data_IF_634167920449
#
_entry.id   IF_634167920449
#
_cell.length_a   1.000
_cell.length_b   1.000
_cell.length_c   1.000
_cell.angle_alpha   90.00
_cell.angle_beta   90.00
_cell.angle_gamma   90.00
#
_symmetry.space_group_name_H-M   'P 1'
#
loop_
_entity.id
_entity.type
_entity.pdbx_description
1 polymer ?
#
# COMPACT_ATOMS: atom_id res chain seq x y z
N UNK A 1 3.19 -13.40 -5.44
CA UNK A 1 2.20 -12.62 -5.62
C UNK A 1 1.47 -12.99 -4.45
N UNK A 2 0.27 -11.98 -4.12
CA UNK A 2 -0.68 -12.38 -3.04
C UNK A 2 -2.05 -12.57 -3.69
N UNK A 3 -2.81 -14.04 -3.72
CA UNK A 3 -3.79 -13.88 -3.79
C UNK A 3 -4.95 -13.24 -3.03
N UNK A 4 -6.54 -12.84 -3.22
CA UNK A 4 -7.34 -13.28 -2.28
C UNK A 4 -7.67 -13.92 -1.15
N UNK A 5 -7.52 -14.74 -1.34
CA UNK A 5 -7.74 -15.92 -0.31
C UNK A 5 -6.66 -15.92 0.41
N UNK A 6 -5.37 -15.30 0.27
CA UNK A 6 -4.38 -15.37 1.47
C UNK A 6 -4.33 -14.45 2.29
N UNK A 7 -5.19 -13.14 1.45
CA UNK A 7 -5.36 -11.78 2.54
C UNK A 7 -5.85 -11.86 4.11
N UNK A 8 -6.56 -12.77 4.10
CA UNK A 8 -6.43 -12.85 6.17
C UNK A 8 -5.47 -13.26 6.60
N UNK A 9 -4.68 -14.05 6.24
CA UNK A 9 -3.64 -14.86 6.75
C UNK A 9 -2.39 -13.71 6.85
N UNK A 10 -2.03 -13.13 5.72
CA UNK A 10 -1.32 -11.98 5.64
C UNK A 10 -1.76 -10.96 6.60
N UNK A 11 -3.11 -10.13 6.48
CA UNK A 11 -3.73 -9.66 8.25
C UNK A 11 -3.20 -9.44 9.16
N UNK A 12 -3.38 -11.27 9.23
CA UNK A 12 -3.35 -11.57 10.66
C UNK A 12 -1.65 -11.44 10.96
N UNK A 13 -0.59 -12.13 10.06
CA UNK A 13 0.51 -11.91 10.22
C UNK A 13 0.84 -10.50 10.49
N UNK A 14 0.50 -9.50 9.64
CA UNK A 14 0.60 -7.99 9.56
C UNK A 14 0.38 -7.63 11.39
N UNK A 15 -0.64 -8.21 12.00
CA UNK A 15 -0.63 -7.90 13.39
C UNK A 15 -0.10 -7.89 14.45
N UNK A 16 0.96 -8.57 14.17
CA UNK A 16 1.46 -9.61 15.20
C UNK A 16 2.82 -8.92 14.98
N UNK A 17 3.25 -8.19 13.78
CA UNK A 17 4.74 -7.22 13.86
C UNK A 17 4.19 -5.93 14.28
N UNK A 18 4.97 -5.56 15.04
CA UNK A 18 4.95 -4.59 16.40
C UNK A 18 6.10 -3.48 16.02
N UNK A 19 6.93 -3.75 14.92
CA UNK A 19 8.04 -2.88 14.92
C UNK A 19 8.20 -2.76 13.21
N UNK A 20 7.32 -3.22 12.61
CA UNK A 20 7.16 -2.94 11.21
C UNK A 20 6.89 -1.38 10.84
N UNK A 21 8.04 -1.22 10.08
CA UNK A 21 8.26 0.44 9.53
C UNK A 21 8.10 0.08 7.72
N UNK A 22 8.56 -0.65 7.30
CA UNK A 22 8.63 -0.64 6.20
C UNK A 22 7.58 -1.98 5.57
N UNK A 23 6.42 -1.57 4.58
CA UNK A 23 6.26 -2.91 3.79
C UNK A 23 6.33 -2.59 2.44
N UNK A 24 6.13 -3.76 1.68
CA UNK A 24 6.25 -3.58 0.46
C UNK A 24 5.43 -5.11 -0.13
N UNK A 25 4.17 -4.61 -1.05
CA UNK A 25 3.19 -5.81 -1.35
C UNK A 25 3.04 -5.36 -2.68
N UNK A 26 2.99 -6.49 -3.19
CA UNK A 26 2.36 -6.80 -5.02
C UNK A 26 1.02 -7.43 -4.83
N UNK A 27 -0.51 -6.84 -4.64
CA UNK A 27 -1.45 -7.64 -4.79
C UNK A 27 -2.65 -7.14 -5.63
N UNK A 28 -3.52 -7.55 -5.80
CA UNK A 28 -4.81 -7.13 -6.01
C UNK A 28 -5.45 -6.44 -4.51
N UNK A 29 -5.92 -5.48 -4.73
CA UNK A 29 -6.02 -4.31 -3.54
C UNK A 29 -7.65 -4.84 -2.74
N UNK A 30 -7.86 -5.32 -1.52
CA UNK A 30 -9.24 -5.73 -1.53
C UNK A 30 -9.24 -4.29 0.06
N UNK A 31 -10.33 -3.92 0.72
CA UNK A 31 -11.04 -3.52 1.67
C UNK A 31 -9.74 -4.13 3.22
N UNK A 32 -10.00 -4.94 3.71
CA UNK A 32 -9.63 -6.01 4.69
C UNK A 32 -8.11 -5.42 5.13
N UNK A 33 -7.04 -5.41 3.72
CA UNK A 33 -6.15 -5.24 3.63
C UNK A 33 -5.48 -4.02 3.74
N UNK A 34 -6.03 -3.02 3.07
CA UNK A 34 -5.48 -1.64 3.42
C UNK A 34 -6.01 -0.95 4.43
N UNK A 35 -7.02 -1.46 5.09
CA UNK A 35 -7.55 -1.05 6.51
C UNK A 35 -6.51 -1.63 7.60
N UNK A 36 -5.74 -2.76 7.06
CA UNK A 36 -4.74 -3.72 8.25
C UNK A 36 -3.48 -2.66 8.08
N UNK A 37 -3.03 -2.84 6.45
CA UNK A 37 -2.07 -1.64 6.84
C UNK A 37 -1.90 -0.11 7.25
N UNK A 38 -3.18 0.58 7.01
CA UNK A 38 -3.57 2.05 7.31
C UNK A 38 -3.24 1.70 9.15
N UNK A 39 -4.06 0.24 9.42
CA UNK A 39 -3.50 0.51 11.51
C UNK A 39 -2.59 0.12 11.49
N UNK A 40 -1.29 0.10 10.97
CA UNK A 40 0.50 -0.51 11.46
C UNK A 40 0.32 0.88 11.92
N UNK A 41 0.89 1.20 13.57
CA UNK A 41 0.68 2.90 13.95
C UNK A 41 2.80 2.70 13.60
N UNK A 42 3.06 1.62 13.70
CA UNK A 42 4.56 1.87 13.33
C UNK A 42 5.52 1.79 11.63
N UNK A 43 4.43 1.76 11.29
CA UNK A 43 4.53 2.03 9.55
C UNK A 43 5.10 2.92 8.62
N UNK A 44 5.81 3.29 8.39
CA UNK A 44 6.20 4.61 7.68
C UNK A 44 6.37 4.45 6.44
N UNK A 45 6.69 3.52 5.72
CA UNK A 45 6.91 3.69 4.22
C UNK A 45 6.10 2.26 3.25
N UNK A 46 5.26 2.94 2.93
CA UNK A 46 4.48 1.67 2.06
C UNK A 46 4.35 1.82 0.30
N UNK A 47 4.65 0.74 0.33
CA UNK A 47 4.78 0.72 -1.10
C UNK A 47 3.94 -0.40 -2.20
N UNK A 48 2.77 -0.14 -2.72
CA UNK A 48 1.65 -0.93 -3.19
C UNK A 48 2.08 -1.08 -4.60
N UNK A 49 1.96 -1.90 -5.42
CA UNK A 49 1.81 -2.58 -6.98
C UNK A 49 0.51 -3.31 -7.08
N UNK A 50 -0.38 -2.87 -7.45
CA UNK A 50 -1.89 -3.44 -7.93
C UNK A 50 -2.06 -3.66 -9.51
N UNK A 51 -2.24 -4.89 -9.49
CA UNK A 51 -2.54 -5.76 -10.51
C UNK A 51 -3.79 -5.08 -11.33
N UNK A 52 -4.98 -5.27 -10.68
CA UNK A 52 -6.19 -4.42 -11.45
C UNK A 52 -6.79 -4.26 -10.35
N UNK A 53 -7.51 -3.23 -10.47
CA UNK A 53 -8.62 -2.44 -9.51
C UNK A 53 -9.68 -2.50 -9.54
N UNK A 54 -10.37 -3.14 -9.00
CA UNK A 54 -12.15 -4.14 -9.47
C UNK A 54 -12.91 -3.47 -8.38
N UNK A 55 -12.34 -3.48 -7.33
CA UNK A 55 -13.44 -3.15 -5.81
C UNK A 55 -13.17 -1.72 -5.58
N UNK A 56 -14.98 -1.60 -5.42
CA UNK A 56 -15.02 -0.37 -4.67
C UNK A 56 -14.83 -0.44 -3.22
N UNK A 57 -14.10 0.89 -2.40
CA UNK A 57 -13.74 0.51 -1.42
C UNK A 57 -14.65 1.30 -0.63
N UNK A 58 -15.03 1.16 0.71
CA UNK A 58 -16.02 1.99 1.86
C UNK A 58 -15.60 2.82 2.19
N UNK A 59 -15.72 3.85 2.16
CA UNK A 59 -14.65 4.89 2.94
C UNK A 59 -14.64 5.20 4.52
N UNK A 60 -15.26 4.25 5.33
CA UNK A 60 -15.64 4.38 6.50
C UNK A 60 -14.76 3.81 7.01
N UNK A 61 -13.31 4.15 7.55
CA UNK A 61 -12.30 4.32 8.30
C UNK A 61 -12.18 5.06 9.52
N UNK A 62 -11.68 4.79 10.60
CA UNK A 62 -11.86 5.55 11.98
C UNK A 62 -10.25 5.55 12.22
N UNK A 63 -9.14 5.38 11.36
CA UNK A 63 -7.69 5.22 12.15
C UNK A 63 -6.74 5.86 10.98
N UNK A 64 -6.08 7.15 11.10
CA UNK A 64 -4.91 7.92 10.69
C UNK A 64 -4.03 7.06 11.02
N UNK A 65 -2.91 6.83 9.65
CA UNK A 65 -1.41 6.21 9.35
C UNK A 65 -0.48 7.09 9.97
N UNK A 66 0.52 6.93 10.41
CA UNK A 66 1.27 7.36 10.94
C UNK A 66 2.64 7.21 9.50
N UNK A 67 2.06 6.82 8.37
CA UNK A 67 3.09 6.64 7.27
C UNK A 67 3.48 8.15 6.85
N UNK A 68 4.78 8.15 6.04
CA UNK A 68 5.56 9.28 6.16
C UNK A 68 5.82 9.40 4.23
N UNK A 69 6.05 7.98 3.82
CA UNK A 69 5.86 7.37 2.67
C UNK A 69 5.14 6.84 1.96
N UNK A 70 4.47 7.59 0.60
CA UNK A 70 3.76 6.16 0.36
C UNK A 70 3.60 6.22 -1.35
N UNK A 71 3.92 5.28 -1.41
CA UNK A 71 4.25 4.92 -2.81
C UNK A 71 3.11 3.80 -3.88
N UNK A 72 2.24 4.13 -4.76
CA UNK A 72 1.27 3.77 -5.41
C UNK A 72 1.59 3.19 -6.99
N UNK A 73 1.66 1.94 -7.21
CA UNK A 73 2.03 1.59 -8.72
C UNK A 73 0.41 0.81 -9.46
N UNK A 74 0.19 1.13 -10.19
CA UNK A 74 -1.04 -0.01 -10.90
C UNK A 74 -0.76 0.30 -12.20
N UNK A 75 -1.45 -0.98 -13.07
CA UNK A 75 -1.64 -1.70 -13.70
C UNK A 75 -3.44 -1.44 -14.57
N UNK A 76 -3.28 -0.94 -15.87
CA UNK A 76 -4.60 0.05 -15.97
C UNK A 76 -6.07 -0.33 -15.53
N UNK A 77 -6.88 1.10 -15.83
CA UNK A 77 -7.92 1.14 -15.31
C UNK A 77 -7.97 1.69 -13.46
N UNK A 78 -7.85 2.37 -13.22
CA UNK A 78 -7.34 3.39 -11.69
C UNK A 78 -8.87 3.64 -11.34
N UNK A 79 -9.19 2.61 -9.99
CA UNK A 79 -10.50 2.92 -9.32
C UNK A 79 -9.57 4.11 -7.97
N UNK A 80 -10.10 5.43 -8.76
CA UNK A 80 -9.41 6.42 -8.07
C UNK A 80 -10.09 6.73 -6.57
N UNK A 81 -11.00 5.85 -6.02
CA UNK A 81 -11.84 5.94 -4.92
C UNK A 81 -10.24 5.33 -3.82
N UNK A 82 -9.55 4.02 -4.36
CA UNK A 82 -8.58 3.68 -3.62
C UNK A 82 -7.65 4.70 -2.65
N UNK A 83 -6.85 5.40 -3.98
CA UNK A 83 -5.89 7.01 -3.85
C UNK A 83 -6.69 7.87 -3.04
N UNK A 84 -8.11 8.20 -3.27
CA UNK A 84 -8.77 8.75 -2.15
C UNK A 84 -8.75 8.26 -0.68
N UNK A 85 -8.77 7.27 -0.71
CA UNK A 85 -8.94 6.54 0.47
C UNK A 85 -7.63 6.53 1.36
N UNK A 86 -6.61 6.03 0.51
CA UNK A 86 -5.04 6.07 1.29
C UNK A 86 -5.01 7.65 1.66
N UNK A 87 -5.01 8.44 0.79
CA UNK A 87 -4.88 9.86 1.33
C UNK A 87 -5.56 10.77 2.21
N UNK A 88 -6.46 10.35 2.38
CA UNK A 88 -7.36 10.79 3.53
C UNK A 88 -7.57 9.78 4.90
N UNK A 89 -6.32 8.76 5.11
CA UNK A 89 -5.98 8.36 6.15
C UNK A 89 -4.38 8.55 6.47
N UNK A 90 -3.89 9.08 5.50
CA UNK A 90 -2.24 9.40 5.68
C UNK A 90 -2.23 11.24 5.93
N UNK A 91 -2.61 11.70 6.64
CA UNK A 91 -2.49 13.08 7.27
C UNK A 91 -1.25 13.47 7.25
N UNK A 92 -0.19 12.50 7.60
CA UNK A 92 1.27 12.91 7.99
C UNK A 92 2.27 12.15 6.64
N UNK A 93 1.96 12.40 5.63
CA UNK A 93 2.87 12.06 4.51
C UNK A 93 3.68 13.10 4.26
N UNK A 94 4.76 13.07 4.21
CA UNK A 94 5.62 13.48 3.05
C UNK A 94 6.13 13.64 2.15
N UNK A 95 6.53 12.03 1.56
CA UNK A 95 6.32 11.79 -0.20
C UNK A 95 5.22 10.77 -0.27
N UNK A 96 4.70 11.40 -1.86
CA UNK A 96 3.95 10.34 -2.39
C UNK A 96 4.22 10.33 -3.68
N UNK A 97 4.25 8.86 -4.28
CA UNK A 97 4.72 8.47 -5.62
C UNK A 97 3.28 7.90 -6.21
N UNK A 98 3.05 8.53 -7.21
CA UNK A 98 2.07 7.41 -7.95
C UNK A 98 2.42 7.54 -9.60
N UNK A 99 2.13 5.55 -9.58
CA UNK A 99 2.41 5.78 -11.12
C UNK A 99 1.73 4.75 -11.66
N UNK A 100 1.25 4.79 -12.88
CA UNK A 100 0.26 4.37 -14.06
C UNK A 100 0.98 3.93 -15.22
N UNK A 101 0.83 3.03 -15.61
CA UNK A 101 1.46 1.84 -16.81
C UNK A 101 2.86 1.39 -16.19
N UNK A 102 2.84 0.33 -15.01
CA UNK A 102 4.01 -0.57 -15.24
C UNK A 102 3.81 -1.63 -16.19
N UNK A 103 4.93 -1.69 -17.09
CA UNK A 103 5.28 -2.67 -18.22
C UNK A 103 6.19 -3.76 -17.12
N UNK A 104 6.24 -5.00 -17.38
CA UNK A 104 6.89 -6.21 -17.42
C UNK A 104 7.99 -5.94 -16.58
N UNK A 105 8.99 -4.56 -17.20
CA UNK A 105 10.05 -4.84 -17.33
C UNK A 105 10.54 -3.44 -15.67
N UNK A 106 9.44 -2.65 -15.47
CA UNK A 106 9.76 -2.19 -14.43
C UNK A 106 9.66 -2.80 -13.20
N UNK A 107 9.44 -4.04 -13.24
CA UNK A 107 8.91 -5.04 -11.63
C UNK A 107 10.79 -5.35 -11.38
N UNK A 108 11.54 -4.92 -11.83
CA UNK A 108 13.44 -5.27 -11.42
C UNK A 108 13.03 -3.71 -10.54
N UNK A 109 13.11 -2.62 -11.44
CA UNK A 109 13.96 -1.31 -10.79
C UNK A 109 13.62 -1.23 -9.54
N UNK A 110 11.96 -1.04 -9.01
CA UNK A 110 12.06 -0.27 -7.94
C UNK A 110 11.91 -0.80 -6.46
N UNK A 111 12.39 -2.68 -6.65
CA UNK A 111 12.66 -3.11 -5.81
C UNK A 111 14.20 -3.02 -5.40
N UNK A 112 15.07 -2.37 -6.56
CA UNK A 112 16.94 -2.31 -6.44
C UNK A 112 17.26 -0.86 -6.11
N UNK A 113 16.40 0.10 -6.17
CA UNK A 113 16.84 1.47 -5.59
C UNK A 113 16.40 1.29 -4.35
N UNK A 114 17.40 1.23 -3.44
CA UNK A 114 17.40 1.85 -2.05
C UNK A 114 16.58 3.04 -1.72
N UNK A 115 14.99 2.73 -1.26
CA UNK A 115 14.61 4.18 -0.43
C UNK A 115 15.13 4.60 0.66
N UNK A 116 16.55 3.97 0.94
CA UNK A 116 17.61 4.74 1.92
C UNK A 116 17.95 5.54 1.64
N UNK A 117 17.28 6.90 1.54
CA UNK A 117 18.48 8.21 1.56
C UNK A 117 18.02 8.52 3.46
N UNK A 118 18.06 7.94 4.36
CA UNK A 118 18.49 8.26 5.77
C UNK A 118 19.51 9.76 5.70
N UNK A 119 19.01 10.59 6.20
CA UNK A 119 20.22 11.30 6.62
C UNK A 119 20.80 11.35 7.80
#
# INVERSE_FOLDING_TARGET
>A
MIYPRDIPYICIALKEFHRLEYISIKCIPNQTLLETILALSTLRICQLLFRKVVVDINYRLGTNSNMKQLFIAFYHNVNHSIINLLLSHTPELKRLEICSSYSKADQVLLFIEPLFTLP
#
